data_IF_926857307392
#
_entry.id   IF_926857307392
#
_cell.length_a   1.000
_cell.length_b   1.000
_cell.length_c   1.000
_cell.angle_alpha   90.00
_cell.angle_beta   90.00
_cell.angle_gamma   90.00
#
_symmetry.space_group_name_H-M   'P 1'
#
loop_
_entity.id
_entity.type
_entity.pdbx_description
1 polymer ?
#
# COMPACT_ATOMS: atom_id res chain seq x y z
N UNK A 1 -3.54 0.40 -2.57
CA UNK A 1 -2.58 -0.47 -1.04
C UNK A 1 -1.65 0.64 -0.35
N UNK A 2 -2.52 0.85 0.67
CA UNK A 2 -1.41 1.69 1.47
C UNK A 2 -0.98 0.82 2.93
N UNK A 3 0.41 0.87 2.33
CA UNK A 3 1.28 -0.07 3.80
C UNK A 3 1.34 -0.94 2.72
N UNK A 4 2.97 -1.07 2.94
CA UNK A 4 4.05 -2.11 1.94
C UNK A 4 4.61 -3.45 2.75
N UNK A 5 3.75 -4.02 4.24
CA UNK A 5 4.36 -4.79 5.08
C UNK A 5 4.04 -6.18 4.23
N UNK A 6 3.95 -7.52 4.84
CA UNK A 6 3.79 -8.48 4.07
C UNK A 6 2.53 -8.64 3.33
N UNK A 7 1.16 -8.40 4.03
CA UNK A 7 -0.11 -8.35 3.78
C UNK A 7 -0.36 -7.23 2.80
N UNK A 8 -0.33 -6.09 2.61
CA UNK A 8 -0.03 -4.92 1.78
C UNK A 8 0.85 -5.09 0.73
N UNK A 9 1.70 -5.52 1.17
CA UNK A 9 2.84 -5.60 -0.83
C UNK A 9 2.35 -7.30 -1.39
N UNK A 10 1.85 -8.48 -0.72
CA UNK A 10 1.44 -9.05 -1.67
C UNK A 10 0.28 -9.15 -2.28
N UNK A 11 -0.87 -8.65 -1.44
CA UNK A 11 -1.95 -8.48 -1.77
C UNK A 11 -1.56 -7.44 -2.90
N UNK A 12 -1.13 -6.21 -3.38
CA UNK A 12 -0.92 -5.44 -4.17
C UNK A 12 -0.53 -6.12 -5.59
N UNK A 13 0.73 -6.80 -4.95
CA UNK A 13 1.59 -7.60 -6.10
C UNK A 13 0.43 -8.53 -6.65
N UNK A 14 -0.17 -9.37 -6.05
CA UNK A 14 -1.31 -10.27 -6.37
C UNK A 14 -2.16 -9.50 -7.54
N UNK A 15 -2.83 -8.50 -6.84
CA UNK A 15 -3.84 -7.61 -7.86
C UNK A 15 -3.37 -7.03 -9.03
N UNK A 16 -2.49 -6.76 -9.32
CA UNK A 16 -1.63 -6.21 -10.00
C UNK A 16 -1.19 -7.75 -11.32
N UNK A 17 -1.01 -8.44 -10.70
CA UNK A 17 -0.90 -9.70 -11.65
C UNK A 17 -2.46 -10.38 -12.41
N UNK A 18 -3.09 -10.18 -12.03
CA UNK A 18 -4.51 -10.56 -11.96
C UNK A 18 -4.87 -9.39 -13.35
N UNK A 19 -4.35 -8.12 -13.14
CA UNK A 19 -4.85 -7.15 -14.37
C UNK A 19 -5.37 -5.76 -13.99
N UNK A 20 -5.14 -5.81 -12.60
CA UNK A 20 -5.64 -4.73 -11.52
C UNK A 20 -4.27 -3.66 -11.68
N UNK A 21 -4.74 -2.26 -11.80
CA UNK A 21 -4.14 -0.98 -11.73
C UNK A 21 -3.69 -1.04 -10.00
N UNK A 22 -2.50 -0.69 -9.51
CA UNK A 22 -2.10 -1.05 -8.11
C UNK A 22 -0.98 0.19 -7.82
N UNK A 23 -1.52 0.71 -6.91
CA UNK A 23 -0.26 1.92 -6.15
C UNK A 23 -0.15 1.69 -4.77
N UNK A 24 1.40 0.98 -4.48
CA UNK A 24 1.59 0.82 -3.62
C UNK A 24 2.08 2.11 -2.35
N UNK A 25 1.59 2.35 -1.50
CA UNK A 25 1.85 3.31 -0.93
C UNK A 25 2.66 2.87 0.66
N UNK A 26 3.82 3.75 0.91
CA UNK A 26 4.05 3.36 2.19
C UNK A 26 5.40 4.51 2.76
N UNK A 27 5.29 5.33 3.86
CA UNK A 27 5.94 6.25 4.22
C UNK A 27 7.06 6.09 4.78
N UNK A 28 7.76 4.77 4.08
CA UNK A 28 9.24 4.74 4.14
C UNK A 28 10.17 5.18 2.90
N UNK A 29 10.64 5.71 2.40
CA UNK A 29 11.29 5.81 1.37
C UNK A 29 12.51 4.69 1.39
N UNK A 30 13.25 4.32 1.74
CA UNK A 30 14.21 3.75 1.86
C UNK A 30 13.24 2.16 1.17
N UNK A 31 12.22 1.57 1.99
CA UNK A 31 11.50 0.71 1.06
C UNK A 31 10.95 0.81 0.31
N UNK A 32 10.10 2.50 -0.33
CA UNK A 32 9.85 2.44 -1.43
C UNK A 32 10.71 2.49 -2.95
N UNK A 33 12.28 3.16 -2.36
CA UNK A 33 13.37 3.13 -3.40
C UNK A 33 14.09 1.47 -3.90
N UNK A 34 13.52 0.58 -2.61
CA UNK A 34 14.13 -0.74 -3.15
C UNK A 34 13.18 -1.68 -3.94
N UNK A 35 11.77 -1.23 -3.66
CA UNK A 35 10.70 -1.41 -4.61
C UNK A 35 10.75 -1.07 -6.00
N UNK A 36 11.32 0.01 -6.15
CA UNK A 36 10.89 0.76 -7.46
C UNK A 36 12.54 0.29 -7.90
N UNK A 37 13.41 -0.72 -7.70
CA UNK A 37 14.48 -1.05 -8.49
C UNK A 37 13.97 -2.53 -8.21
N UNK A 38 13.06 -3.17 -8.09
CA UNK A 38 12.79 -4.46 -8.08
C UNK A 38 12.65 -5.51 -6.61
N UNK A 39 13.39 -5.01 -5.87
CA UNK A 39 14.06 -5.41 -5.06
C UNK A 39 12.99 -5.83 -3.44
N UNK A 40 12.50 -6.70 -2.98
CA UNK A 40 11.54 -7.03 -2.37
C UNK A 40 12.18 -6.83 -1.02
N UNK A 41 11.42 -6.18 0.08
CA UNK A 41 12.17 -6.42 1.24
C UNK A 41 11.70 -7.18 2.51
N UNK A 42 10.48 -7.83 1.80
CA UNK A 42 10.33 -9.24 2.29
C UNK A 42 10.74 -10.75 1.28
N UNK A 43 11.02 -11.31 2.21
CA UNK A 43 11.61 -12.79 1.98
C UNK A 43 10.37 -13.64 1.45
N UNK A 44 9.65 -13.49 0.13
CA UNK A 44 8.88 -14.12 -0.38
C UNK A 44 9.40 -15.26 -1.57
N UNK A 45 9.33 -16.53 -1.71
CA UNK A 45 9.55 -17.12 -2.99
C UNK A 45 9.17 -16.44 -4.00
N UNK A 46 9.66 -15.92 -5.28
CA UNK A 46 8.74 -15.80 -6.65
C UNK A 46 8.25 -14.38 -6.16
N UNK A 47 8.03 -13.57 -5.39
CA UNK A 47 7.86 -12.39 -5.20
C UNK A 47 8.57 -11.01 -5.68
N UNK A 48 9.99 -11.38 -5.99
CA UNK A 48 10.79 -10.24 -6.91
C UNK A 48 10.45 -10.46 -8.36
N UNK A 49 10.15 -11.75 -8.67
CA UNK A 49 9.69 -12.04 -10.08
C UNK A 49 8.23 -11.08 -10.33
N UNK A 50 7.39 -11.41 -9.41
CA UNK A 50 5.98 -10.83 -10.04
C UNK A 50 6.36 -9.01 -9.35
N UNK A 51 6.86 -8.74 -9.13
CA UNK A 51 7.22 -7.17 -8.59
C UNK A 51 7.89 -6.62 -9.98
N UNK A 52 8.89 -7.42 -10.41
CA UNK A 52 9.53 -6.74 -11.85
C UNK A 52 8.22 -7.04 -13.26
N UNK A 53 8.35 -8.08 -12.71
CA UNK A 53 6.64 -8.06 -13.82
C UNK A 53 5.99 -7.66 -13.82
N UNK A 54 5.19 -7.38 -12.70
CA UNK A 54 4.19 -6.02 -12.74
C UNK A 54 4.45 -5.08 -13.47
N UNK A 55 5.69 -4.63 -12.35
CA UNK A 55 6.52 -3.10 -12.66
C UNK A 55 6.48 -2.44 -14.42
N UNK A 56 7.56 -3.97 -14.53
CA UNK A 56 7.40 -3.53 -16.26
C UNK A 56 6.34 -3.57 -17.19
N UNK A 57 4.85 -4.44 -16.56
CA UNK A 57 3.93 -4.39 -17.70
C UNK A 57 3.21 -2.76 -16.78
N UNK A 58 3.55 -1.58 -16.19
CA UNK A 58 3.45 -0.60 -15.54
C UNK A 58 1.93 -0.64 -14.99
N UNK A 59 1.57 -2.17 -14.43
CA UNK A 59 0.41 -2.24 -13.80
C UNK A 59 0.52 -2.25 -11.65
N UNK A 60 1.69 -2.03 -11.43
CA UNK A 60 2.37 -1.72 -10.51
C UNK A 60 3.30 -0.74 -10.21
N UNK A 61 2.65 0.14 -9.20
CA UNK A 61 3.65 1.24 -8.77
C UNK A 61 3.89 1.47 -7.77
N UNK A 62 4.61 1.98 -7.18
CA UNK A 62 5.46 2.57 -5.66
C UNK A 62 5.68 4.18 -5.17
N UNK A 63 4.69 4.40 -4.14
CA UNK A 63 5.21 5.75 -3.89
C UNK A 63 4.92 5.86 -2.62
N UNK A 64 5.61 7.18 -1.73
CA UNK A 64 5.44 7.65 -0.46
C UNK A 64 4.38 8.87 -0.14
N UNK A 65 3.57 9.89 -1.53
CA UNK A 65 2.74 10.29 -1.67
C UNK A 65 1.19 9.50 -1.79
N UNK A 66 0.85 9.68 -0.39
CA UNK A 66 -0.33 9.07 0.07
C UNK A 66 -1.63 9.99 -1.12
N UNK A 67 -1.55 11.35 -0.89
CA UNK A 67 -2.63 12.12 -1.71
C UNK A 67 -3.06 12.31 -2.58
N UNK A 68 -1.65 11.77 -3.63
CA UNK A 68 -1.76 11.83 -5.16
C UNK A 68 -2.38 10.55 -5.45
N UNK A 69 -1.81 9.20 -4.55
CA UNK A 69 -1.95 7.97 -4.55
C UNK A 69 -4.19 7.64 -4.47
N UNK A 70 -4.10 8.26 -3.40
CA UNK A 70 -6.04 8.32 -2.94
C UNK A 70 -7.13 9.05 -4.46
N UNK A 71 -6.05 9.92 -5.06
CA UNK A 71 -6.81 10.75 -5.27
C UNK A 71 -7.42 10.41 -6.96
N UNK A 72 -5.93 9.17 -7.53
CA UNK A 72 -6.56 8.54 -8.28
C UNK A 72 -6.95 6.87 -8.03
N UNK A 73 -7.20 6.54 -6.91
CA UNK A 73 -7.84 5.15 -6.70
C UNK A 73 -9.27 4.71 -6.82
N UNK A 74 -9.74 4.24 -7.40
CA UNK A 74 -10.95 3.60 -6.92
C UNK A 74 -11.48 3.27 -5.62
N UNK A 75 -10.12 2.09 -5.74
CA UNK A 75 -10.14 1.56 -4.25
C UNK A 75 -9.31 1.55 -3.16
N UNK A 76 -9.10 1.50 -1.98
CA UNK A 76 -8.34 2.00 -1.01
C UNK A 76 -8.15 0.87 -0.34
N UNK A 77 -7.32 -0.16 -0.49
CA UNK A 77 -6.64 -1.05 0.82
C UNK A 77 -6.33 -0.40 1.76
N UNK A 78 -6.49 -0.31 2.99
CA UNK A 78 -5.24 0.37 4.45
C UNK A 78 -4.81 -1.23 4.73
N UNK A 79 -3.64 -1.27 4.80
CA UNK A 79 -3.26 -2.38 5.39
C UNK A 79 -1.93 -1.94 6.15
N UNK A 80 -1.62 -0.56 7.34
CA UNK A 80 -0.84 -0.32 7.55
C UNK A 80 -0.55 -1.20 9.06
N UNK A 81 0.43 -1.53 9.77
CA UNK A 81 0.38 -1.82 11.20
C UNK A 81 -0.37 -1.38 12.37
N UNK A 82 -0.78 -2.05 13.19
CA UNK A 82 -1.80 -2.19 14.46
C UNK A 82 -0.98 -2.79 15.81
N UNK A 83 0.06 -2.09 15.81
CA UNK A 83 0.81 -2.46 17.17
C UNK A 83 -0.16 -2.11 18.24
N UNK A 84 0.52 -2.98 19.33
CA UNK A 84 -0.08 -2.85 20.98
C UNK A 84 0.39 -1.34 21.19
N UNK A 85 -0.67 -0.82 21.99
CA UNK A 85 -0.13 0.41 22.71
C UNK A 85 0.25 0.31 23.63
N UNK A 86 1.26 1.26 23.69
CA UNK A 86 2.41 1.52 24.87
C UNK A 86 1.36 1.04 25.95
N UNK A 87 1.80 0.27 27.09
CA UNK A 87 1.47 0.30 28.52
C UNK A 87 -0.05 -0.74 28.29
N UNK A 88 -0.47 -1.10 27.37
CA UNK A 88 -1.68 -1.47 26.79
C UNK A 88 -1.51 -2.85 25.85
N UNK A 89 -2.53 -3.86 26.63
CA UNK A 89 -3.01 -4.89 25.43
C UNK A 89 -3.94 -4.89 24.43
N UNK A 90 -4.28 -3.57 24.40
CA UNK A 90 -5.08 -2.97 23.14
C UNK A 90 -4.33 -2.48 22.26
N UNK A 91 -4.86 -3.15 21.04
CA UNK A 91 -4.01 -2.75 19.36
C UNK A 91 -4.68 -1.22 18.92
N UNK A 92 -3.63 -0.56 18.37
CA UNK A 92 -3.42 0.99 18.44
C UNK A 92 -3.76 1.12 16.58
N UNK A 93 -5.04 1.28 16.50
CA UNK A 93 -5.91 1.77 15.78
C UNK A 93 -5.44 2.99 15.22
N UNK A 94 -4.68 3.84 15.41
CA UNK A 94 -4.93 4.96 15.26
C UNK A 94 -4.47 5.59 13.73
N UNK A 95 -3.96 5.10 13.51
CA UNK A 95 -3.10 4.94 11.42
C UNK A 95 -4.50 4.70 10.86
N UNK A 96 -5.09 3.13 10.99
CA UNK A 96 -6.02 2.98 10.45
C UNK A 96 -6.84 4.53 10.40
N UNK A 97 -7.74 4.65 11.33
CA UNK A 97 -8.61 5.41 11.82
C UNK A 97 -7.90 7.16 10.63
N UNK A 98 -7.07 7.84 11.49
CA UNK A 98 -6.88 8.55 10.10
C UNK A 98 -6.66 8.69 9.18
N UNK A 99 -6.07 7.13 8.16
CA UNK A 99 -6.67 7.19 7.10
C UNK A 99 -7.89 6.97 6.15
N UNK A 100 -8.59 6.15 7.24
CA UNK A 100 -10.33 6.27 7.00
C UNK A 100 -10.83 7.54 7.00
N UNK A 101 -10.74 8.26 7.79
CA UNK A 101 -10.79 9.36 7.80
C UNK A 101 -11.11 10.23 6.50
N UNK A 102 -9.19 10.63 5.90
CA UNK A 102 -9.05 10.99 4.76
C UNK A 102 -10.09 10.14 3.63
N UNK A 103 -9.69 9.16 3.70
CA UNK A 103 -10.81 8.41 2.76
C UNK A 103 -12.51 9.31 2.79
N UNK A 104 -12.84 8.61 3.78
CA UNK A 104 -14.25 8.91 4.23
C UNK A 104 -14.40 10.45 3.35
N UNK A 105 -13.62 11.64 3.94
CA UNK A 105 -13.73 12.91 3.28
C UNK A 105 -14.05 12.97 2.08
N UNK A 106 -12.66 12.41 1.24
CA UNK A 106 -11.91 12.65 -0.16
C UNK A 106 -13.50 12.02 -0.88
N UNK A 107 -14.05 10.90 -0.65
CA UNK A 107 -15.24 10.32 -1.10
C UNK A 107 -16.63 11.41 -0.97
N UNK A 108 -16.52 11.89 -0.18
CA UNK A 108 -17.77 13.09 0.35
C UNK A 108 -17.08 14.02 -1.01
N UNK A 109 -16.23 14.43 -0.96
CA UNK A 109 -16.11 15.58 -2.21
C UNK A 109 -15.91 14.81 -3.49
N UNK A 110 -15.92 13.38 -3.70
CA UNK A 110 -15.96 12.73 -5.09
C UNK A 110 -17.56 12.27 -5.32
N UNK A 111 -18.15 12.68 -4.51
CA UNK A 111 -20.08 12.05 -4.59
C UNK A 111 -20.26 13.36 -5.33
N UNK A 112 -21.01 13.22 -6.62
CA UNK A 112 -21.72 13.87 -7.26
C UNK A 112 -23.14 13.66 -7.89
#
# INVERSE_FOLDING_TARGET
>A
MIGTGYVGLVSGVCFADIGNQVVCVDKNKNKINKLNSGISPIYEPGLDELIKKNFAAKRLSFTTDIDKAISISDIIFICVGTPTRKGSIKVDLSFVYKLSLIHIWRCRRGLR
#
